data_IF_389590128975
#
_entry.id   IF_389590128975
#
_cell.length_a   1.000
_cell.length_b   1.000
_cell.length_c   1.000
_cell.angle_alpha   90.00
_cell.angle_beta   90.00
_cell.angle_gamma   90.00
#
_symmetry.space_group_name_H-M   'P 1'
#
loop_
_entity.id
_entity.type
_entity.pdbx_description
1 polymer ?
#
# COMPACT_ATOMS: atom_id res chain seq x y z
N UNK A 1 -18.50 16.05 -6.42
CA UNK A 1 -17.63 14.81 -6.34
C UNK A 1 -17.55 14.04 -5.10
N UNK A 2 -17.58 13.27 -4.81
CA UNK A 2 -17.61 13.05 -3.14
C UNK A 2 -16.48 13.43 -2.85
N UNK A 3 -16.00 13.34 -1.95
CA UNK A 3 -14.68 13.85 -1.14
C UNK A 3 -13.54 12.88 -1.29
N UNK A 4 -12.38 13.01 -1.01
CA UNK A 4 -11.05 11.97 -1.36
C UNK A 4 -10.76 11.63 0.41
N UNK A 5 -11.17 10.15 0.56
CA UNK A 5 -10.97 9.71 2.25
C UNK A 5 -9.68 10.01 2.54
N UNK A 6 -8.48 9.92 1.73
CA UNK A 6 -7.39 10.69 2.24
C UNK A 6 -6.74 12.16 2.67
N UNK A 7 -6.94 12.80 2.15
CA UNK A 7 -7.67 14.26 2.49
C UNK A 7 -8.12 14.77 3.06
N UNK A 8 -9.56 13.72 3.77
CA UNK A 8 -10.09 14.29 4.73
C UNK A 8 -9.19 13.41 6.13
N UNK A 9 -8.81 12.31 6.13
CA UNK A 9 -7.55 11.55 6.76
C UNK A 9 -6.41 12.88 7.29
N UNK A 10 -5.93 13.52 5.73
CA UNK A 10 -4.81 14.60 6.41
C UNK A 10 -5.16 15.56 7.13
N UNK A 11 -6.40 16.16 6.73
CA UNK A 11 -7.00 17.71 7.09
C UNK A 11 -6.96 17.40 8.78
N UNK A 12 -7.33 16.25 9.18
CA UNK A 12 -7.87 15.82 10.19
C UNK A 12 -6.28 15.42 11.19
N UNK A 13 -5.12 14.81 10.69
CA UNK A 13 -3.99 14.82 11.32
C UNK A 13 -3.26 16.01 11.44
N UNK A 14 -3.53 17.09 10.57
CA UNK A 14 -2.99 18.41 10.12
C UNK A 14 -4.04 19.35 11.25
N UNK A 15 -4.96 19.15 12.17
CA UNK A 15 -5.29 19.89 12.99
C UNK A 15 -6.31 20.99 12.50
N UNK A 16 -7.08 20.75 11.24
CA UNK A 16 -8.27 20.86 10.69
C UNK A 16 -8.13 22.42 9.88
N UNK A 17 -6.51 22.81 9.96
CA UNK A 17 -6.19 24.21 9.51
C UNK A 17 -5.02 23.85 8.87
N UNK A 18 -5.37 23.82 7.38
CA UNK A 18 -3.85 23.36 6.62
C UNK A 18 -4.17 24.17 5.22
N UNK A 19 -2.57 23.95 4.97
CA UNK A 19 -2.13 24.37 3.66
C UNK A 19 -2.46 23.48 2.31
N UNK A 20 -2.22 24.04 1.02
CA UNK A 20 -2.06 22.94 -0.10
C UNK A 20 -1.15 21.76 -0.05
N UNK A 21 0.38 22.66 0.41
CA UNK A 21 1.62 22.16 0.80
C UNK A 21 1.71 20.81 1.81
N UNK A 22 0.61 21.72 2.82
CA UNK A 22 0.89 20.85 3.80
C UNK A 22 0.07 19.47 3.72
N UNK A 23 -1.26 19.16 2.86
CA UNK A 23 -2.01 18.34 2.55
C UNK A 23 -1.15 17.50 1.27
N UNK A 24 -0.87 17.97 0.82
CA UNK A 24 0.36 17.26 -0.42
C UNK A 24 1.26 16.63 0.23
N UNK A 25 2.22 17.02 1.07
CA UNK A 25 3.18 16.51 1.93
C UNK A 25 2.21 15.11 2.60
N UNK A 26 0.92 15.36 3.44
CA UNK A 26 0.72 14.53 4.64
C UNK A 26 0.01 13.42 3.75
N UNK A 27 -0.79 13.74 2.16
CA UNK A 27 -1.40 12.58 1.41
C UNK A 27 -0.48 12.13 0.36
N UNK A 28 0.74 12.75 0.24
CA UNK A 28 1.90 12.25 -0.90
C UNK A 28 1.13 12.79 -2.44
N UNK A 29 0.05 13.64 -2.44
CA UNK A 29 -0.83 14.25 -3.80
C UNK A 29 -0.23 15.37 -4.65
N UNK A 30 -0.57 15.29 -5.78
CA UNK A 30 -0.32 16.64 -6.64
C UNK A 30 -0.85 17.71 -6.18
N UNK A 31 0.17 18.46 -5.97
CA UNK A 31 -0.13 19.72 -5.49
C UNK A 31 -2.02 20.30 -6.05
N UNK A 32 -1.71 20.10 -7.48
CA UNK A 32 -3.13 20.90 -8.06
C UNK A 32 -4.20 19.68 -7.82
N UNK A 33 -3.71 18.49 -7.98
CA UNK A 33 -5.06 17.56 -7.35
C UNK A 33 -5.58 18.12 -5.71
N UNK A 34 -4.48 18.42 -4.94
CA UNK A 34 -5.07 18.95 -3.27
C UNK A 34 -5.33 20.14 -3.31
N UNK A 35 -5.19 20.88 -3.89
CA UNK A 35 -5.60 22.66 -4.05
C UNK A 35 -7.10 22.01 -4.72
N UNK A 36 -7.37 21.50 -5.96
CA UNK A 36 -9.00 21.43 -6.06
C UNK A 36 -10.11 20.57 -5.26
N UNK A 37 -9.12 19.49 -4.48
CA UNK A 37 -10.14 19.09 -3.60
C UNK A 37 -10.46 19.61 -2.58
N UNK A 38 -9.31 20.35 -1.83
CA UNK A 38 -9.73 21.22 -0.22
C UNK A 38 -10.32 21.89 -0.69
N UNK A 39 -10.65 22.58 -1.79
CA UNK A 39 -11.40 23.57 -2.65
C UNK A 39 -13.25 22.90 -2.59
N UNK A 40 -12.60 21.91 -3.22
CA UNK A 40 -13.97 21.44 -3.17
C UNK A 40 -14.78 21.03 -1.71
N UNK A 41 -13.74 20.12 -0.93
CA UNK A 41 -13.87 19.78 0.47
C UNK A 41 -14.54 20.93 1.20
N UNK A 42 -14.17 22.01 1.06
CA UNK A 42 -13.83 22.92 1.68
C UNK A 42 -15.50 24.07 1.49
N UNK A 43 -15.86 23.65 0.31
CA UNK A 43 -17.35 24.18 -0.14
C UNK A 43 -17.81 23.32 0.52
N UNK A 44 -18.12 21.71 0.27
CA UNK A 44 -19.09 20.83 0.61
C UNK A 44 -19.26 20.43 2.46
N UNK A 45 -18.09 21.01 2.71
CA UNK A 45 -17.72 21.03 4.14
C UNK A 45 -18.12 22.02 5.38
N UNK A 46 -18.38 23.17 4.74
CA UNK A 46 -18.37 24.60 5.35
C UNK A 46 -17.05 24.94 5.95
N UNK A 47 -16.09 24.60 5.04
CA UNK A 47 -14.44 25.35 5.35
C UNK A 47 -14.12 26.53 4.63
N UNK A 48 -13.97 27.36 6.07
CA UNK A 48 -13.36 29.15 5.86
C UNK A 48 -11.62 28.76 5.12
N UNK A 49 -12.24 29.75 3.95
CA UNK A 49 -10.31 30.22 3.81
C UNK A 49 -10.04 31.88 4.56
N UNK A 50 -8.62 31.47 4.74
CA UNK A 50 -7.86 32.95 5.75
C UNK A 50 -6.92 32.77 4.38
N UNK A 51 -6.47 34.06 4.16
CA UNK A 51 -5.24 34.74 3.44
C UNK A 51 -4.32 35.62 4.15
N UNK A 52 -3.25 34.90 4.29
CA UNK A 52 -1.92 35.95 4.97
C UNK A 52 -1.86 37.06 3.68
N UNK A 53 -0.93 37.99 4.46
CA UNK A 53 0.16 39.07 4.06
C UNK A 53 0.64 38.97 2.34
N UNK A 54 1.18 37.25 2.38
CA UNK A 54 1.57 36.91 0.95
C UNK A 54 0.83 36.69 -0.18
N UNK A 55 -0.44 36.31 0.31
CA UNK A 55 -1.72 36.04 -0.37
C UNK A 55 -1.48 34.45 -0.26
N UNK A 56 -1.12 33.66 0.45
CA UNK A 56 -1.09 32.33 0.65
C UNK A 56 -2.39 32.11 1.58
N UNK A 57 -2.98 30.92 0.98
CA UNK A 57 -4.14 30.56 1.64
C UNK A 57 -4.10 29.57 2.27
N UNK A 58 -4.71 29.82 3.50
CA UNK A 58 -5.07 28.19 4.47
C UNK A 58 -6.30 28.26 4.73
N UNK A 59 -6.75 27.49 4.62
CA UNK A 59 -7.91 26.50 5.05
C UNK A 59 -8.16 25.82 6.15
N UNK A 60 -9.13 26.70 7.03
CA UNK A 60 -10.00 26.16 8.31
C UNK A 60 -11.45 25.39 7.95
N UNK A 61 -11.08 23.88 8.83
CA UNK A 61 -12.18 23.47 8.52
C UNK A 61 -13.10 22.97 9.69
N UNK A 62 -14.13 22.77 10.37
CA UNK A 62 -14.98 22.37 11.32
C UNK A 62 -14.52 21.49 12.14
N UNK A 63 -14.60 21.07 13.41
CA UNK A 63 -14.25 19.96 13.63
C UNK A 63 -15.10 19.06 13.73
N UNK A 64 -16.39 19.08 13.17
CA UNK A 64 -17.48 18.12 12.96
C UNK A 64 -17.49 17.82 11.18
N UNK A 65 -16.97 18.48 10.93
CA UNK A 65 -16.51 18.16 8.94
C UNK A 65 -17.04 17.32 8.46
N UNK A 66 -16.95 15.91 8.72
CA UNK A 66 -17.27 14.82 8.83
C UNK A 66 -18.72 14.38 8.91
N UNK A 67 -19.10 14.74 9.82
CA UNK A 67 -20.62 14.71 10.52
C UNK A 67 -21.75 15.42 9.23
N UNK A 68 -21.09 16.73 8.84
CA UNK A 68 -22.02 17.33 7.80
C UNK A 68 -21.47 16.48 6.87
N UNK A 69 -20.72 16.43 6.12
CA UNK A 69 -20.27 15.34 5.21
C UNK A 69 -20.93 14.02 4.62
N UNK A 70 -21.61 13.51 6.28
CA UNK A 70 -21.97 12.09 6.06
C UNK A 70 -23.58 12.07 5.73
N UNK A 71 -23.94 13.66 6.30
CA UNK A 71 -25.72 13.57 5.83
C UNK A 71 -26.11 14.12 4.36
N UNK A 72 -24.38 14.43 3.96
CA UNK A 72 -25.13 15.23 2.33
C UNK A 72 -24.54 13.98 1.02
N UNK A 73 -23.43 13.44 1.44
CA UNK A 73 -23.17 11.82 0.60
C UNK A 73 -23.35 10.67 1.26
N UNK A 74 -24.42 9.87 1.16
CA UNK A 74 -24.87 8.58 1.67
C UNK A 74 -24.36 7.65 0.80
N UNK A 75 -22.92 8.06 -0.70
CA UNK A 75 -22.06 7.04 -1.01
C UNK A 75 -20.66 7.37 -0.09
N UNK A 76 -20.57 7.82 1.07
CA UNK A 76 -19.26 7.53 2.18
C UNK A 76 -19.94 6.48 2.95
N UNK A 77 -21.40 6.38 3.45
CA UNK A 77 -21.65 5.76 4.67
C UNK A 77 -21.40 4.02 3.67
N UNK A 78 -22.02 3.92 2.09
CA UNK A 78 -21.71 3.04 1.82
C UNK A 78 -20.41 1.98 0.79
N UNK A 79 -19.77 3.19 1.27
CA UNK A 79 -17.97 2.28 0.84
C UNK A 79 -17.45 2.35 2.35
N UNK A 80 -17.68 2.74 3.67
CA UNK A 80 -17.40 2.30 4.65
C UNK A 80 -18.03 0.67 5.38
N UNK A 81 -19.01 0.45 4.95
CA UNK A 81 -20.16 -0.60 5.05
C UNK A 81 -19.67 -1.50 3.91
N UNK A 82 -19.45 -1.38 2.60
CA UNK A 82 -18.64 -2.45 1.56
C UNK A 82 -17.39 -2.54 2.19
N UNK A 83 -16.62 -1.86 2.91
CA UNK A 83 -15.24 -2.29 3.67
C UNK A 83 -15.43 -3.19 4.29
N UNK A 84 -16.21 -2.79 5.07
CA UNK A 84 -16.71 -4.03 6.48
C UNK A 84 -17.38 -5.49 5.88
N UNK A 85 -17.76 -4.97 4.89
CA UNK A 85 -18.74 -6.20 4.25
C UNK A 85 -17.78 -7.11 3.22
N UNK A 86 -17.15 -6.49 2.98
CA UNK A 86 -15.45 -6.79 2.23
C UNK A 86 -14.40 -8.03 3.45
N UNK A 87 -14.40 -7.36 4.14
CA UNK A 87 -13.81 -7.88 5.07
C UNK A 87 -13.86 -8.81 5.89
N UNK A 88 -15.34 -9.06 6.19
CA UNK A 88 -15.77 -9.76 6.75
C UNK A 88 -16.25 -11.10 5.57
N UNK A 89 -16.38 -11.47 4.17
CA UNK A 89 -16.43 -12.11 3.28
C UNK A 89 -15.00 -12.61 2.83
N UNK A 90 -14.16 -11.92 2.67
CA UNK A 90 -12.74 -12.69 2.18
C UNK A 90 -12.26 -13.30 3.91
N UNK A 91 -12.65 -12.67 5.33
CA UNK A 91 -12.30 -13.82 6.25
C UNK A 91 -13.02 -14.95 5.86
N UNK A 92 -14.64 -14.72 6.06
CA UNK A 92 -14.92 -16.56 5.46
C UNK A 92 -14.13 -17.41 4.27
N UNK A 93 -14.19 -16.73 2.79
CA UNK A 93 -13.40 -17.30 2.14
C UNK A 93 -11.66 -17.51 2.91
N UNK A 94 -11.31 -16.84 3.59
CA UNK A 94 -9.82 -17.28 4.31
C UNK A 94 -9.96 -18.80 4.88
N UNK A 95 -11.11 -18.83 5.60
CA UNK A 95 -11.28 -20.19 6.75
C UNK A 95 -11.65 -21.27 5.90
N UNK A 96 -12.99 -20.68 5.08
CA UNK A 96 -12.88 -22.02 3.76
C UNK A 96 -12.34 -22.95 2.78
N UNK A 97 -11.13 -22.31 3.02
CA UNK A 97 -9.72 -23.23 2.44
C UNK A 97 -9.57 -24.59 3.31
N UNK A 98 -9.19 -24.03 4.73
CA UNK A 98 -8.97 -24.54 5.61
C UNK A 98 -10.31 -26.04 6.31
N UNK A 99 -11.55 -25.60 5.49
CA UNK A 99 -12.44 -26.48 6.15
C UNK A 99 -12.39 -27.01 4.98
N UNK A 100 -12.24 -26.70 3.89
CA UNK A 100 -12.64 -27.91 2.55
C UNK A 100 -11.38 -28.55 3.03
N UNK A 101 -9.85 -28.44 3.42
CA UNK A 101 -9.05 -29.41 3.66
C UNK A 101 -9.49 -30.21 4.42
N UNK A 102 -10.11 -29.90 5.73
CA UNK A 102 -10.55 -30.83 6.15
C UNK A 102 -11.70 -31.86 6.08
N UNK A 103 -12.52 -31.46 5.50
CA UNK A 103 -13.40 -32.02 5.23
C UNK A 103 -12.73 -33.24 3.98
N UNK A 104 -12.15 -32.11 3.15
CA UNK A 104 -11.51 -33.51 2.01
C UNK A 104 -10.72 -34.60 2.40
N UNK A 105 -9.73 -34.24 3.53
CA UNK A 105 -9.40 -35.47 4.46
C UNK A 105 -10.39 -36.39 5.15
N UNK A 106 -11.18 -36.09 5.50
CA UNK A 106 -12.11 -36.77 6.54
C UNK A 106 -13.04 -38.06 5.10
N UNK A 107 -13.38 -37.03 4.70
CA UNK A 107 -14.15 -37.70 3.34
C UNK A 107 -13.08 -38.98 2.58
N UNK A 108 -12.23 -38.80 2.28
CA UNK A 108 -11.07 -39.93 1.84
C UNK A 108 -10.70 -40.69 2.75
N UNK A 109 -10.46 -40.36 4.05
CA UNK A 109 -9.95 -41.49 5.11
C UNK A 109 -11.05 -41.68 5.58
N UNK A 110 -12.62 -41.91 5.74
CA UNK A 110 -13.67 -42.53 5.89
C UNK A 110 -13.98 -43.49 4.96
N UNK A 111 -13.68 -42.88 3.39
CA UNK A 111 -14.04 -43.73 2.58
C UNK A 111 -12.87 -44.85 1.84
N UNK A 112 -11.67 -44.69 2.38
CA UNK A 112 -10.85 -45.80 1.96
C UNK A 112 -11.16 -46.76 3.25
N UNK A 113 -11.80 -46.35 4.32
CA UNK A 113 -11.75 -47.08 5.77
C UNK A 113 -12.55 -48.17 5.31
N UNK A 114 -14.15 -47.87 4.75
CA UNK A 114 -14.98 -47.95 4.33
C UNK A 114 -14.65 -49.44 3.31
N UNK A 115 -14.02 -49.24 2.04
CA UNK A 115 -13.46 -49.62 1.00
C UNK A 115 -12.65 -50.97 1.20
N UNK A 116 -11.79 -50.81 2.92
CA UNK A 116 -10.54 -51.71 2.88
C UNK A 116 -11.56 -52.58 4.06
N UNK A 117 -12.18 -52.23 4.68
CA UNK A 117 -13.25 -53.00 5.86
C UNK A 117 -14.21 -53.67 4.75
N UNK A 118 -14.80 -53.45 3.42
CA UNK A 118 -16.05 -54.24 2.24
C UNK A 118 -14.64 -55.42 1.98
N UNK A 119 -13.52 -54.96 1.52
CA UNK A 119 -12.93 -55.60 0.76
C UNK A 119 -12.14 -57.21 1.41
N UNK A 120 -11.94 -57.12 2.82
CA UNK A 120 -11.83 -58.02 3.61
C UNK A 120 -12.64 -59.09 3.61
N UNK A 121 -14.15 -58.95 3.33
CA UNK A 121 -14.58 -59.78 3.41
C UNK A 121 -14.57 -61.28 2.30
N UNK A 122 -13.90 -60.57 0.83
CA UNK A 122 -14.17 -61.63 -0.01
C UNK A 122 -12.73 -60.97 -0.97
N UNK A 123 -11.71 -62.34 -0.64
CA UNK A 123 -10.59 -62.86 -1.73
C UNK A 123 -10.16 -63.34 -2.85
N UNK A 124 -10.46 -62.90 -3.80
CA UNK A 124 -10.18 -64.04 -5.04
C UNK A 124 -10.47 -63.18 -6.38
N UNK A 125 -9.66 -62.90 -7.48
CA UNK A 125 -9.44 -62.39 -8.49
C UNK A 125 -8.65 -61.52 -9.12
N UNK A 126 -7.48 -61.71 -10.07
CA UNK A 126 -6.05 -61.39 -10.40
C UNK A 126 -6.48 -60.07 -10.80
N UNK A 127 -5.56 -59.64 -11.91
CA UNK A 127 -5.09 -57.90 -12.48
C UNK A 127 -5.43 -58.37 -14.21
N UNK A 128 -5.19 -57.06 -14.49
CA UNK A 128 -4.94 -56.11 -15.77
C UNK A 128 -4.88 -54.75 -16.38
N UNK A 129 -3.67 -54.36 -16.06
CA UNK A 129 -3.47 -53.13 -16.49
C UNK A 129 -3.59 -52.89 -17.88
N UNK A 130 -4.23 -51.57 -18.50
CA UNK A 130 -3.81 -51.01 -19.89
C UNK A 130 -3.75 -49.58 -19.47
N UNK A 131 -2.67 -48.89 -20.18
CA UNK A 131 -2.30 -47.83 -20.63
C UNK A 131 -2.66 -47.31 -21.94
N UNK A 132 -2.83 -46.26 -21.52
CA UNK A 132 -3.34 -44.99 -22.16
C UNK A 132 -3.24 -43.72 -21.17
N UNK A 133 -2.84 -42.51 -21.86
CA UNK A 133 -2.54 -41.48 -22.82
C UNK A 133 -2.71 -40.58 -22.47
N UNK A 134 -2.09 -39.53 -22.83
CA UNK A 134 -1.55 -38.15 -23.25
C UNK A 134 -2.20 -36.96 -22.65
N UNK A 135 -1.59 -35.71 -22.68
CA UNK A 135 -1.99 -34.33 -23.15
C UNK A 135 -2.18 -33.26 -22.07
N UNK A 136 -1.15 -31.97 -22.05
CA UNK A 136 -2.10 -31.14 -22.02
C UNK A 136 -1.19 -29.85 -20.90
N UNK A 137 0.06 -29.21 -21.41
CA UNK A 137 0.62 -28.30 -20.83
C UNK A 137 -0.84 -27.24 -20.90
N UNK A 138 -0.85 -26.45 -19.60
CA UNK A 138 -1.79 -25.76 -18.97
C UNK A 138 -0.97 -24.41 -18.94
N UNK A 139 -1.09 -23.44 -19.83
CA UNK A 139 -0.46 -22.02 -19.54
C UNK A 139 -1.32 -21.07 -18.49
N UNK A 140 -0.65 -20.92 -17.29
CA UNK A 140 -1.58 -20.19 -16.11
C UNK A 140 -1.31 -18.57 -16.52
N UNK A 141 -1.97 -17.95 -17.45
CA UNK A 141 -1.59 -16.32 -16.87
C UNK A 141 -2.03 -15.74 -15.53
N UNK A 142 -1.38 -15.25 -14.56
CA UNK A 142 -1.61 -14.05 -13.88
C UNK A 142 -3.35 -13.87 -13.12
N UNK A 143 -3.71 -15.24 -12.49
CA UNK A 143 -4.80 -15.24 -11.60
C UNK A 143 -5.04 -14.81 -10.34
N UNK A 144 -3.58 -14.92 -10.11
CA UNK A 144 -2.97 -14.48 -8.36
C UNK A 144 -3.28 -13.49 -7.47
N UNK A 145 -3.37 -12.14 -8.49
CA UNK A 145 -3.40 -11.28 -8.06
C UNK A 145 -4.68 -10.88 -7.78
N UNK A 146 -5.79 -11.34 -8.41
CA UNK A 146 -7.39 -10.39 -8.49
C UNK A 146 -7.82 -11.32 -6.93
N UNK A 147 -7.08 -12.11 -6.18
CA UNK A 147 -7.17 -13.03 -5.04
C UNK A 147 -6.71 -12.28 -3.99
N UNK A 148 -5.99 -11.36 -4.27
CA UNK A 148 -5.42 -10.53 -2.73
C UNK A 148 -6.11 -9.26 -2.66
N UNK A 149 -7.09 -8.77 -1.70
CA UNK A 149 -8.10 -7.45 -1.83
C UNK A 149 -6.54 -6.52 -1.48
N UNK A 150 -6.68 -5.34 -1.79
CA UNK A 150 -5.75 -4.07 -1.11
C UNK A 150 -6.35 -4.06 0.08
N UNK A 151 -5.24 -4.49 1.08
CA UNK A 151 -5.18 -3.99 2.28
C UNK A 151 -4.34 -3.27 2.55
N UNK A 152 -4.73 -1.99 2.53
CA UNK A 152 -4.33 -0.40 2.97
C UNK A 152 -5.03 -0.66 4.55
N UNK A 153 -4.42 -0.27 5.27
CA UNK A 153 -4.48 0.59 6.24
C UNK A 153 -4.18 -0.31 7.93
N UNK A 154 -3.96 -1.57 7.45
CA UNK A 154 -3.58 -2.54 9.17
C UNK A 154 -2.39 -3.00 9.24
N UNK A 155 -1.41 -3.22 8.05
CA UNK A 155 -0.24 -4.22 8.21
C UNK A 155 1.05 -3.85 8.58
N UNK A 156 1.38 -2.41 8.34
CA UNK A 156 2.35 -1.08 8.63
C UNK A 156 2.76 -1.20 10.11
N UNK A 157 1.56 -1.00 10.82
CA UNK A 157 2.07 -0.99 12.21
C UNK A 157 2.76 -2.09 13.10
N UNK A 158 2.47 -3.39 12.62
CA UNK A 158 3.25 -4.60 13.08
C UNK A 158 4.55 -5.02 12.42
N UNK A 159 4.99 -4.39 11.56
CA UNK A 159 6.17 -4.15 10.56
C UNK A 159 7.62 -3.49 11.79
N UNK A 160 7.31 -2.43 12.64
CA UNK A 160 7.85 -2.18 13.28
C UNK A 160 8.14 -2.45 14.88
N UNK A 161 6.90 -3.26 15.73
CA UNK A 161 7.06 -3.75 16.49
C UNK A 161 6.80 -5.31 17.05
N UNK A 162 8.62 -5.96 17.23
CA UNK A 162 8.57 -7.27 17.68
C UNK A 162 8.50 -8.46 16.62
N UNK A 163 9.69 -8.90 16.75
CA UNK A 163 9.59 -10.67 16.10
C UNK A 163 8.99 -11.27 17.11
N UNK A 164 7.77 -11.15 16.89
CA UNK A 164 6.43 -12.01 18.12
C UNK A 164 6.18 -12.83 16.60
N UNK A 165 6.61 -14.04 17.36
CA UNK A 165 6.03 -15.39 15.64
C UNK A 165 4.34 -15.28 16.34
N UNK A 166 3.74 -14.79 15.42
CA UNK A 166 2.32 -14.30 15.22
C UNK A 166 1.77 -15.60 15.39
N UNK A 167 1.43 -16.37 16.23
CA UNK A 167 0.52 -17.58 16.27
C UNK A 167 -0.71 -17.89 15.45
N UNK A 168 -1.05 -17.52 14.08
CA UNK A 168 -2.36 -17.52 13.57
C UNK A 168 -3.04 -18.50 14.12
N UNK A 169 -4.77 -18.32 13.72
CA UNK A 169 -5.16 -20.02 13.91
C UNK A 169 -5.27 -20.95 12.99
N UNK A 170 -5.37 -22.10 13.23
CA UNK A 170 -4.95 -23.10 11.81
C UNK A 170 -5.59 -22.65 10.70
N UNK A 171 -6.74 -22.42 10.42
CA UNK A 171 -7.24 -21.86 9.58
C UNK A 171 -6.87 -20.90 8.63
N UNK A 172 -6.32 -19.67 9.58
CA UNK A 172 -5.70 -18.28 8.68
C UNK A 172 -3.86 -18.98 8.15
N UNK A 173 -3.27 -19.96 9.17
CA UNK A 173 -2.01 -20.37 8.70
C UNK A 173 -2.24 -21.09 7.52
N UNK A 174 -3.31 -22.07 7.14
CA UNK A 174 -3.30 -22.85 5.41
C UNK A 174 -3.51 -21.37 5.04
N UNK A 175 -4.55 -20.45 5.06
CA UNK A 175 -4.48 -19.44 3.67
C UNK A 175 -3.04 -18.99 3.79
N UNK A 176 -2.57 -18.75 4.74
CA UNK A 176 -1.08 -17.30 4.90
C UNK A 176 -0.35 -18.56 3.95
N UNK A 177 -0.16 -19.99 4.06
CA UNK A 177 0.52 -20.65 3.41
C UNK A 177 -0.04 -21.18 1.36
N UNK A 178 -1.14 -20.62 1.05
CA UNK A 178 -1.73 -21.39 0.27
C UNK A 178 -1.57 -19.80 -0.55
N UNK A 179 -2.11 -18.74 0.14
CA UNK A 179 -1.77 -17.33 -0.63
C UNK A 179 -0.45 -16.65 -0.27
N UNK A 180 -0.25 -16.64 1.13
CA UNK A 180 0.45 -15.58 0.96
C UNK A 180 0.05 -15.06 1.88
N UNK A 181 0.66 -13.34 2.48
CA UNK A 181 -0.42 -12.75 3.36
C UNK A 181 -0.58 -11.14 2.38
N UNK A 182 -0.13 -11.17 1.03
CA UNK A 182 -0.20 -10.29 -0.04
C UNK A 182 1.06 -9.34 -0.30
N UNK A 183 0.63 -8.30 -0.95
CA UNK A 183 1.89 -7.77 -1.58
C UNK A 183 2.13 -6.67 -0.54
N UNK A 184 3.46 -6.76 0.24
CA UNK A 184 3.70 -5.67 1.23
C UNK A 184 4.38 -4.89 0.69
N UNK A 185 4.42 -4.24 -0.37
CA UNK A 185 4.63 -2.65 -1.22
C UNK A 185 3.44 -2.17 -1.73
N UNK A 186 2.27 -2.62 -1.61
CA UNK A 186 1.02 -2.31 -2.17
C UNK A 186 1.07 -0.26 -1.75
N UNK A 187 1.54 0.08 -1.09
CA UNK A 187 1.55 1.77 -0.34
C UNK A 187 2.78 2.42 -1.14
N UNK A 188 3.25 1.74 -1.78
CA UNK A 188 5.08 2.13 -2.23
C UNK A 188 4.80 3.43 -2.85
N UNK A 189 4.13 3.50 -4.07
CA UNK A 189 3.81 4.52 -4.43
C UNK A 189 3.47 5.61 -3.98
N UNK A 190 2.48 5.52 -2.96
CA UNK A 190 2.30 6.97 -2.34
C UNK A 190 3.12 7.10 -0.98
N UNK A 191 3.93 5.91 -0.42
CA UNK A 191 5.10 6.18 0.49
C UNK A 191 5.88 6.75 -0.17
N UNK A 192 6.25 6.63 -1.20
CA UNK A 192 7.38 7.29 -2.08
C UNK A 192 7.11 8.82 -2.08
N UNK A 193 5.85 9.29 -2.94
CA UNK A 193 5.51 10.60 -2.80
C UNK A 193 6.20 11.54 -1.24
N UNK A 194 4.78 10.66 0.12
CA UNK A 194 5.00 11.02 0.88
C UNK A 194 6.39 11.69 1.48
N UNK A 195 7.38 10.17 1.03
CA UNK A 195 9.24 10.51 1.40
C UNK A 195 9.39 11.48 0.95
N UNK A 196 9.16 11.84 -0.65
CA UNK A 196 9.92 12.50 -1.35
C UNK A 196 9.21 13.96 -0.85
N UNK A 197 8.19 14.34 -0.70
CA UNK A 197 7.72 15.49 -0.10
C UNK A 197 8.25 16.15 1.31
N UNK A 198 8.42 14.82 2.27
CA UNK A 198 8.83 15.32 3.23
C UNK A 198 10.30 15.30 3.39
N UNK A 199 11.22 15.04 2.32
CA UNK A 199 12.71 15.53 1.92
C UNK A 199 12.60 16.69 1.48
N UNK A 200 11.84 17.02 0.67
CA UNK A 200 11.85 18.40 -0.08
C UNK A 200 11.45 20.06 1.69
N UNK A 201 10.63 19.38 2.29
CA UNK A 201 9.84 20.18 3.06
C UNK A 201 11.17 20.34 4.57
N UNK A 202 12.16 19.17 4.30
CA UNK A 202 12.80 19.17 5.84
C UNK A 202 13.84 20.27 5.38
N UNK A 203 13.97 20.33 4.15
CA UNK A 203 15.49 21.08 3.35
C UNK A 203 14.50 22.16 2.92
N UNK A 204 13.67 22.73 3.44
CA UNK A 204 12.75 24.02 3.39
C UNK A 204 12.09 24.31 2.19
N UNK A 205 11.70 23.43 1.18
CA UNK A 205 11.48 23.76 0.10
C UNK A 205 12.63 23.69 -1.14
N UNK A 206 13.76 23.35 -0.79
CA UNK A 206 15.01 23.61 -1.63
C UNK A 206 15.66 22.53 -1.38
N UNK A 207 15.83 21.69 -2.93
CA UNK A 207 16.31 20.19 -2.77
C UNK A 207 17.52 20.36 -4.22
N UNK A 208 18.63 19.60 -3.74
CA UNK A 208 19.22 19.05 -5.64
C UNK A 208 18.88 17.21 -5.67
N UNK A 209 18.59 17.13 -7.37
CA UNK A 209 18.55 16.08 -7.40
C UNK A 209 19.02 15.02 -6.61
N UNK A 210 20.11 14.76 -6.49
CA UNK A 210 20.70 13.96 -5.83
C UNK A 210 19.94 13.72 -4.37
N UNK A 211 19.12 14.82 -4.01
CA UNK A 211 18.84 14.37 -2.34
C UNK A 211 17.20 13.41 -2.38
N UNK A 212 16.65 13.71 -3.82
CA UNK A 212 15.70 13.12 -4.14
C UNK A 212 15.69 11.60 -4.79
N UNK A 213 17.07 11.55 -5.24
CA UNK A 213 17.33 10.02 -6.09
C UNK A 213 17.56 9.07 -5.38
N UNK A 214 17.21 8.90 -3.86
CA UNK A 214 17.07 7.63 -2.94
C UNK A 214 15.81 7.56 -3.20
N UNK A 215 14.81 7.91 -3.71
CA UNK A 215 13.50 7.28 -3.40
C UNK A 215 12.86 7.54 -4.93
N UNK A 216 13.73 7.21 -5.92
CA UNK A 216 13.29 7.09 -7.21
C UNK A 216 13.71 5.70 -7.87
N UNK A 217 12.49 4.97 -8.28
CA UNK A 217 12.57 3.77 -9.24
C UNK A 217 14.24 3.65 -9.71
N UNK A 218 13.74 4.37 -11.30
CA UNK A 218 14.89 4.39 -12.41
C UNK A 218 15.47 5.60 -12.50
N UNK A 219 16.27 6.39 -12.74
CA UNK A 219 16.78 7.59 -12.75
C UNK A 219 17.83 7.51 -14.29
N UNK A 220 16.79 6.54 -15.26
CA UNK A 220 17.85 6.56 -16.12
C UNK A 220 19.49 6.13 -16.67
N UNK A 221 19.97 6.31 -17.47
CA UNK A 221 21.37 6.03 -17.88
C UNK A 221 21.62 6.98 -18.85
N UNK A 222 22.84 7.26 -18.38
CA UNK A 222 24.02 7.85 -19.48
C UNK A 222 23.05 9.56 -18.88
N UNK A 223 23.00 10.65 -20.23
CA UNK A 223 22.10 11.61 -20.70
C UNK A 223 20.97 11.67 -19.85
N UNK A 224 20.32 10.82 -19.74
CA UNK A 224 18.86 11.13 -18.80
C UNK A 224 18.87 11.22 -17.58
N UNK A 225 20.05 10.94 -17.15
CA UNK A 225 20.25 10.99 -15.57
C UNK A 225 21.11 12.05 -15.39
N UNK A 226 22.20 13.10 -16.32
CA UNK A 226 22.36 13.46 -16.34
C UNK A 226 22.33 14.63 -16.77
N UNK A 227 21.26 14.92 -17.03
CA UNK A 227 20.31 15.54 -17.39
C UNK A 227 19.17 15.38 -16.03
N UNK A 228 19.06 15.35 -15.39
CA UNK A 228 18.63 15.02 -14.27
C UNK A 228 16.58 14.59 -14.59
N UNK A 229 16.42 14.13 -15.68
CA UNK A 229 15.34 14.09 -16.25
C UNK A 229 14.19 13.38 -15.64
N UNK A 230 14.78 12.42 -14.13
CA UNK A 230 13.64 11.67 -13.56
C UNK A 230 13.10 12.65 -12.75
N UNK A 231 14.09 14.20 -12.75
CA UNK A 231 13.15 15.31 -11.61
C UNK A 231 11.92 15.82 -11.71
N UNK A 232 11.24 15.44 -13.50
CA UNK A 232 10.19 16.02 -13.87
C UNK A 232 8.83 15.32 -13.43
N UNK A 233 8.73 14.34 -12.66
CA UNK A 233 7.63 13.75 -12.31
C UNK A 233 7.10 14.46 -11.07
N UNK A 234 8.64 14.90 -10.37
CA UNK A 234 8.46 15.16 -9.26
C UNK A 234 8.12 16.86 -9.02
N UNK A 235 8.64 17.66 -10.32
CA UNK A 235 8.55 19.18 -10.59
C UNK A 235 7.00 19.47 -10.41
N UNK A 236 6.61 18.06 -11.67
CA UNK A 236 4.82 18.31 -12.37
C UNK A 236 4.12 17.77 -10.76
N UNK A 237 4.22 16.90 -9.98
CA UNK A 237 3.45 16.29 -9.21
C UNK A 237 3.71 17.97 -8.34
N UNK A 238 4.86 18.43 -7.53
CA UNK A 238 5.11 19.44 -6.35
C UNK A 238 4.86 20.83 -6.51
N UNK A 239 4.83 21.11 -8.03
CA UNK A 239 4.52 22.59 -8.69
C UNK A 239 5.96 23.17 -8.26
N UNK A 240 7.20 22.52 -8.24
CA UNK A 240 8.58 22.64 -8.77
C UNK A 240 9.03 23.65 -9.54
N UNK A 241 9.98 24.41 -9.09
CA UNK A 241 10.61 25.22 -10.20
C UNK A 241 12.20 25.07 -10.13
N UNK A 242 12.92 24.68 -11.27
CA UNK A 242 14.14 25.01 -11.37
C UNK A 242 14.73 26.02 -11.48
N UNK A 243 16.54 26.15 -10.88
CA UNK A 243 17.23 27.56 -10.96
C UNK A 243 18.57 26.51 -11.31
N UNK A 244 19.39 27.82 -11.74
CA UNK A 244 20.59 27.13 -12.66
C UNK A 244 21.78 28.16 -11.65
N UNK A 245 22.51 27.51 -11.17
CA UNK A 245 23.80 28.05 -10.71
C UNK A 245 24.30 28.80 -11.41
N UNK A 246 25.67 29.71 -11.15
CA UNK A 246 26.50 30.38 -11.81
C UNK A 246 27.43 29.23 -12.25
N UNK A 247 28.14 27.88 -11.66
CA UNK A 247 28.39 26.92 -11.82
C UNK A 247 27.97 26.19 -13.19
N UNK A 248 26.40 25.99 -13.50
CA UNK A 248 25.76 25.25 -14.54
C UNK A 248 25.18 24.50 -13.87
N UNK A 249 25.04 24.35 -12.27
CA UNK A 249 24.13 23.22 -11.89
C UNK A 249 22.80 23.39 -11.50
N UNK A 250 22.28 22.27 -11.47
CA UNK A 250 20.69 22.98 -11.74
C UNK A 250 19.83 22.39 -9.64
N UNK A 251 19.35 23.28 -9.38
CA UNK A 251 19.11 22.97 -8.32
C UNK A 251 16.88 23.57 -8.23
N UNK A 252 16.09 23.06 -7.91
CA UNK A 252 14.89 22.82 -7.51
C UNK A 252 14.34 23.58 -6.80
N UNK A 253 13.43 24.04 -6.19
CA UNK A 253 12.82 24.88 -5.24
C UNK A 253 11.44 24.64 -5.43
N UNK A 254 10.60 24.57 -4.45
CA UNK A 254 8.94 24.21 -4.40
C UNK A 254 8.26 25.11 -3.39
N UNK A 255 8.11 26.04 -3.76
CA UNK A 255 7.16 27.04 -3.00
C UNK A 255 6.14 26.90 -2.14
N UNK A 256 5.38 26.04 -2.77
CA UNK A 256 4.00 25.19 -2.11
C UNK A 256 4.46 24.48 -1.02
N UNK A 257 5.40 24.01 -1.24
CA UNK A 257 6.28 22.96 0.13
C UNK A 257 7.01 23.95 1.17
N UNK A 258 7.23 25.09 1.18
CA UNK A 258 7.53 25.96 2.23
C UNK A 258 7.02 26.63 3.23
N UNK A 259 5.43 26.19 2.87
CA UNK A 259 4.41 27.47 3.68
C UNK A 259 3.60 26.39 4.15
N UNK A 260 3.41 26.26 5.63
CA UNK A 260 2.85 25.81 6.48
C UNK A 260 1.97 26.49 7.53
N UNK A 261 0.61 25.93 7.65
CA UNK A 261 -0.53 26.28 8.62
C UNK A 261 0.29 26.06 10.06
N UNK A 262 1.44 24.94 10.16
CA UNK A 262 1.32 24.78 11.55
C UNK A 262 3.23 24.19 11.37
N UNK A 263 3.64 24.78 12.76
CA UNK A 263 4.73 24.44 13.09
C UNK A 263 5.40 23.19 13.33
N UNK A 264 5.47 22.28 12.73
CA UNK A 264 5.52 20.67 12.65
C UNK A 264 7.01 20.66 13.27
N UNK A 265 7.12 19.67 14.00
CA UNK A 265 8.57 18.94 14.25
C UNK A 265 9.15 18.47 13.20
N UNK A 266 10.35 18.59 12.97
CA UNK A 266 11.24 18.02 11.44
C UNK A 266 10.75 16.07 12.21
N UNK A 267 9.70 15.45 11.07
CA UNK A 267 10.00 13.67 11.21
C UNK A 267 11.31 13.69 10.63
N UNK A 268 11.51 12.14 11.55
CA UNK A 268 12.81 11.18 11.04
C UNK A 268 12.60 10.99 9.58
N UNK A 269 13.57 11.55 8.61
CA UNK A 269 13.61 11.08 7.32
C UNK A 269 14.60 9.58 6.83
N UNK A 270 13.54 8.69 6.36
CA UNK A 270 14.70 7.85 5.83
C UNK A 270 15.41 7.87 4.86
N UNK A 271 16.72 7.43 4.93
CA UNK A 271 17.90 7.54 4.44
C UNK A 271 17.45 7.07 3.13
N UNK A 272 16.37 6.65 2.46
CA UNK A 272 15.90 6.43 1.03
C UNK A 272 14.74 5.16 0.94
N UNK A 273 13.98 5.20 0.15
CA UNK A 273 12.75 4.39 -0.18
C UNK A 273 13.53 2.74 -0.12
N UNK A 274 12.90 2.06 1.14
CA UNK A 274 13.46 0.57 1.21
C UNK A 274 11.85 -0.21 0.89
N UNK A 275 11.88 -0.89 -0.23
CA UNK A 275 11.26 -2.20 -0.47
C UNK A 275 11.45 -2.99 0.60
N UNK A 276 9.93 -3.93 0.61
CA UNK A 276 9.83 -4.79 1.84
C UNK A 276 10.07 -6.27 0.91
N UNK A 277 10.90 -7.30 1.37
CA UNK A 277 11.24 -8.40 0.38
C UNK A 277 9.77 -9.00 0.84
N UNK A 278 9.28 -10.10 -0.53
CA UNK A 278 8.01 -10.81 -0.52
C UNK A 278 8.25 -12.07 0.92
N UNK A 279 7.78 -12.04 1.76
CA UNK A 279 7.47 -13.18 2.71
C UNK A 279 6.55 -14.34 1.96
N UNK A 280 7.06 -15.49 2.14
CA UNK A 280 6.42 -16.71 1.55
C UNK A 280 4.95 -17.19 2.43
N UNK A 281 4.91 -16.58 4.17
CA UNK A 281 4.13 -16.51 4.82
C UNK A 281 4.33 -16.03 6.12
N UNK A 282 3.46 -15.72 6.73
CA UNK A 282 3.20 -15.03 7.81
C UNK A 282 3.15 -16.26 9.32
N UNK A 283 2.53 -17.37 8.77
CA UNK A 283 2.59 -18.52 9.43
C UNK A 283 4.01 -18.79 10.01
N UNK A 284 4.27 -19.78 11.61
CA UNK A 284 5.33 -19.67 11.64
C UNK A 284 5.78 -21.57 10.96
N UNK A 285 6.79 -22.00 11.72
CA UNK A 285 7.85 -23.14 10.77
C UNK A 285 6.81 -24.04 10.61
N UNK A 286 6.68 -24.27 12.13
CA UNK A 286 5.60 -25.30 12.24
C UNK A 286 4.53 -25.32 11.74
N UNK A 287 3.53 -24.12 11.31
CA UNK A 287 2.39 -24.17 10.76
C UNK A 287 2.88 -24.40 9.40
N UNK A 288 3.65 -24.22 8.81
CA UNK A 288 4.12 -24.18 7.16
C UNK A 288 4.40 -25.46 7.11
N UNK A 289 4.95 -26.14 8.21
CA UNK A 289 5.66 -27.62 7.81
C UNK A 289 4.16 -28.72 8.11
N UNK A 290 3.20 -28.56 9.13
CA UNK A 290 1.53 -28.73 9.11
C UNK A 290 0.95 -28.92 8.19
N UNK A 291 0.69 -27.45 7.46
CA UNK A 291 -0.37 -27.59 6.31
C UNK A 291 0.32 -27.90 5.52
N UNK A 292 1.81 -27.93 5.10
CA UNK A 292 2.11 -28.42 3.68
C UNK A 292 1.96 -30.33 4.18
N UNK A 293 2.12 -30.79 5.25
CA UNK A 293 1.96 -32.37 5.80
C UNK A 293 0.85 -32.67 5.28
N UNK A 294 -0.53 -32.13 5.71
CA UNK A 294 -2.05 -31.72 5.83
C UNK A 294 -2.19 -31.60 4.01
N UNK A 295 -1.40 -30.94 3.47
CA UNK A 295 -1.85 -31.43 2.11
C UNK A 295 -0.89 -32.52 0.91
N UNK A 296 -0.07 -32.92 1.85
CA UNK A 296 0.54 -34.07 0.94
C UNK A 296 0.00 -35.04 1.42
N UNK A 297 -1.02 -35.00 2.84
CA UNK A 297 -1.67 -36.43 3.58
C UNK A 297 -2.73 -36.49 2.32
N UNK A 298 -3.41 -35.47 2.24
CA UNK A 298 -5.01 -34.99 1.41
C UNK A 298 -4.38 -35.83 0.01
N UNK A 299 -3.72 -35.32 -0.97
CA UNK A 299 -2.89 -35.45 -2.12
C UNK A 299 -2.78 -36.98 -2.28
N UNK A 300 -2.14 -37.18 -1.53
CA UNK A 300 -1.34 -39.12 -1.37
C UNK A 300 -2.88 -39.64 -1.62
N UNK A 301 -3.46 -39.60 -0.34
CA UNK A 301 -5.05 -40.33 0.14
C UNK A 301 -5.95 -40.54 -0.72
N UNK A 302 -5.93 -38.85 -1.66
CA UNK A 302 -6.85 -38.82 -2.95
C UNK A 302 -6.21 -39.78 -4.01
N UNK A 303 -4.97 -39.80 -4.04
CA UNK A 303 -4.41 -40.88 -5.21
C UNK A 303 -4.97 -42.70 -4.62
N UNK A 304 -4.43 -42.57 -3.30
CA UNK A 304 -4.57 -44.14 -3.06
C UNK A 304 -6.27 -44.22 -3.27
N UNK A 305 -7.32 -43.33 -2.96
CA UNK A 305 -8.62 -43.48 -3.02
C UNK A 305 -9.04 -43.51 -4.79
N UNK A 306 -8.40 -43.15 -5.40
CA UNK A 306 -8.48 -42.90 -6.74
C UNK A 306 -7.92 -44.40 -7.35
N UNK A 307 -6.95 -44.94 -6.74
CA UNK A 307 -6.92 -46.17 -7.46
C UNK A 307 -7.59 -47.42 -6.83
N UNK A 308 -8.25 -47.30 -5.48
CA UNK A 308 -9.47 -48.28 -4.78
C UNK A 308 -10.67 -47.86 -5.58
N UNK A 309 -10.46 -46.94 -6.06
CA UNK A 309 -12.22 -46.51 -7.17
C UNK A 309 -12.01 -47.01 -8.35
N UNK A 310 -11.15 -47.10 -9.29
CA UNK A 310 -10.64 -47.49 -10.28
C UNK A 310 -11.39 -48.18 -11.23
N UNK A 311 -11.42 -49.26 -10.48
CA UNK A 311 -12.56 -50.65 -10.98
C UNK A 311 -13.84 -50.67 -10.67
N UNK A 312 -14.63 -49.49 -10.32
CA UNK A 312 -16.02 -48.72 -10.53
C UNK A 312 -16.89 -49.99 -9.61
N UNK A 313 -16.87 -50.79 -9.67
CA UNK A 313 -17.41 -51.71 -8.54
C UNK A 313 -17.75 -51.83 -7.71
N UNK A 314 -17.07 -51.35 -7.01
CA UNK A 314 -16.71 -51.30 -5.33
C UNK A 314 -17.66 -50.34 -4.93
N UNK A 315 -17.95 -48.80 -5.43
CA UNK A 315 -18.45 -48.20 -5.46
C UNK A 315 -20.41 -48.51 -6.00
N UNK A 316 -20.35 -49.07 -6.86
CA UNK A 316 -21.73 -49.70 -7.55
C UNK A 316 -22.16 -50.70 -6.37
N UNK A 317 -21.12 -51.59 -5.82
CA UNK A 317 -21.34 -52.47 -4.46
C UNK A 317 -21.95 -51.90 -3.38
N UNK A 318 -21.35 -51.17 -2.92
CA UNK A 318 -20.91 -50.07 -1.58
C UNK A 318 -22.56 -49.30 -1.26
N UNK A 319 -23.02 -48.20 -2.79
CA UNK A 319 -23.31 -47.61 -2.32
C UNK A 319 -23.03 -45.84 -1.87
N UNK A 320 -24.29 -45.06 -1.39
CA UNK A 320 -23.98 -44.31 -0.72
C UNK A 320 -22.60 -43.69 -0.76
N UNK A 321 -22.22 -43.26 0.53
CA UNK A 321 -21.06 -42.33 0.56
C UNK A 321 -20.06 -42.72 -0.24
N UNK A 322 -19.65 -43.86 -0.72
CA UNK A 322 -18.32 -44.22 -1.50
C UNK A 322 -18.58 -43.71 -3.13
N UNK A 323 -20.45 -44.06 -3.69
CA UNK A 323 -20.94 -43.59 -4.66
C UNK A 323 -21.01 -41.86 -4.60
N UNK A 324 -21.25 -41.28 -4.06
CA UNK A 324 -20.75 -39.90 -3.64
C UNK A 324 -19.54 -39.15 -3.90
N UNK A 325 -18.49 -40.16 -3.20
CA UNK A 325 -17.28 -39.55 -3.43
C UNK A 325 -16.51 -40.27 -4.27
N UNK A 326 -17.31 -41.05 -5.05
CA UNK A 326 -16.33 -41.56 -6.41
C UNK A 326 -16.88 -40.26 -7.56
N UNK A 327 -17.94 -39.47 -7.74
CA UNK A 327 -18.61 -38.78 -8.21
C UNK A 327 -18.17 -37.73 -8.08
N UNK A 328 -17.42 -37.24 -6.86
CA UNK A 328 -16.65 -35.80 -6.35
C UNK A 328 -15.15 -36.07 -6.60
N UNK A 329 -15.22 -37.46 -7.02
CA UNK A 329 -13.25 -37.68 -6.96
C UNK A 329 -12.39 -36.36 -7.18
N UNK A 330 -12.79 -36.22 -8.96
CA UNK A 330 -11.57 -35.22 -9.67
C UNK A 330 -11.59 -33.98 -8.76
N UNK A 331 -12.84 -33.36 -8.13
CA UNK A 331 -12.76 -32.28 -7.54
C UNK A 331 -12.12 -32.12 -6.05
N UNK A 332 -11.80 -33.58 -5.27
CA UNK A 332 -10.57 -33.73 -4.52
C UNK A 332 -9.45 -34.10 -4.40
N UNK A 333 -9.34 -34.65 -6.18
CA UNK A 333 -7.71 -34.81 -6.63
C UNK A 333 -7.47 -33.51 -7.21
N UNK A 334 -8.10 -32.88 -7.68
CA UNK A 334 -7.84 -31.63 -8.04
C UNK A 334 -7.37 -30.31 -7.03
N UNK A 335 -8.09 -30.20 -6.01
CA UNK A 335 -8.26 -29.60 -4.62
C UNK A 335 -6.69 -29.86 -4.22
N UNK A 336 -6.55 -30.95 -3.65
CA UNK A 336 -5.19 -31.51 -3.40
C UNK A 336 -4.39 -31.18 -4.11
N UNK A 337 -4.16 -31.43 -5.34
CA UNK A 337 -3.21 -30.73 -6.30
C UNK A 337 -2.59 -29.74 -6.47
N UNK A 338 -3.88 -28.36 -6.59
CA UNK A 338 -3.85 -27.00 -6.07
C UNK A 338 -2.87 -26.55 -5.00
N UNK A 339 -3.54 -27.34 -3.74
CA UNK A 339 -3.00 -27.40 -2.52
C UNK A 339 -1.64 -26.86 -2.52
N UNK A 340 -1.04 -27.74 -3.33
CA UNK A 340 0.59 -28.29 -3.27
C UNK A 340 1.28 -27.59 -4.27
N UNK A 341 0.61 -27.27 -5.62
CA UNK A 341 0.98 -26.70 -6.98
C UNK A 341 1.11 -25.11 -6.74
N UNK A 342 0.05 -24.75 -6.01
CA UNK A 342 -0.04 -23.53 -5.81
C UNK A 342 0.99 -22.62 -4.95
N UNK A 343 1.36 -23.11 -3.84
CA UNK A 343 2.34 -22.54 -2.64
C UNK A 343 4.12 -23.13 -3.37
N UNK A 344 3.93 -23.95 -4.07
CA UNK A 344 5.38 -24.48 -4.62
C UNK A 344 5.51 -23.24 -6.08
N UNK A 345 4.69 -22.90 -6.61
CA UNK A 345 4.55 -21.87 -8.10
C UNK A 345 5.08 -20.77 -7.02
N UNK A 346 4.70 -20.03 -6.49
CA UNK A 346 4.97 -18.96 -5.28
C UNK A 346 6.21 -18.61 -4.73
N UNK A 347 6.62 -19.95 -4.30
CA UNK A 347 8.14 -20.09 -3.87
C UNK A 347 9.02 -19.58 -4.45
N UNK A 348 8.72 -20.17 -5.95
CA UNK A 348 9.63 -20.00 -7.13
C UNK A 348 9.76 -18.11 -7.81
N UNK A 349 8.57 -18.21 -7.76
CA UNK A 349 8.18 -16.70 -8.20
C UNK A 349 8.70 -15.64 -7.49
N UNK A 350 8.36 -15.79 -5.62
CA UNK A 350 8.98 -15.22 -4.72
C UNK A 350 10.36 -15.21 -4.81
N UNK A 351 11.23 -16.08 -4.94
CA UNK A 351 12.57 -16.48 -5.52
C UNK A 351 13.40 -16.10 -5.98
N UNK A 352 12.34 -15.59 -7.68
CA UNK A 352 12.74 -14.88 -8.37
C UNK A 352 12.69 -13.14 -8.36
N UNK A 353 11.55 -12.93 -7.70
CA UNK A 353 11.28 -11.18 -7.42
C UNK A 353 11.88 -10.92 -6.55
N UNK A 354 12.25 -11.62 -4.96
CA UNK A 354 13.38 -10.65 -3.90
C UNK A 354 14.37 -10.34 -4.74
N UNK A 355 15.08 -11.12 -4.96
CA UNK A 355 16.60 -10.31 -5.95
C UNK A 355 16.43 -9.34 -6.46
N UNK A 356 15.62 -9.06 -6.93
CA UNK A 356 15.01 -7.66 -8.07
C UNK A 356 14.66 -6.55 -7.09
N UNK A 357 14.00 -6.54 -6.16
CA UNK A 357 14.12 -6.04 -5.09
C UNK A 357 15.14 -5.42 -4.38
N UNK A 358 16.21 -6.69 -3.83
CA UNK A 358 17.35 -6.36 -3.16
C UNK A 358 18.06 -5.59 -3.72
N UNK A 359 18.00 -5.54 -5.28
CA UNK A 359 18.98 -4.68 -5.85
C UNK A 359 18.78 -3.22 -6.27
N UNK A 360 17.36 -3.20 -6.39
CA UNK A 360 16.94 -1.94 -6.73
C UNK A 360 16.81 -1.03 -5.12
N UNK A 361 16.64 -1.70 -3.93
CA UNK A 361 17.33 -1.37 -2.44
C UNK A 361 18.57 -0.67 -2.41
N UNK A 362 19.97 -2.03 -3.32
CA UNK A 362 21.19 -1.58 -3.15
C UNK A 362 21.54 -0.09 -4.00
N UNK A 363 20.60 -0.05 -4.99
CA UNK A 363 20.58 1.03 -5.69
C UNK A 363 20.29 2.54 -4.98
N UNK A 364 19.29 2.49 -4.94
CA UNK A 364 18.99 3.38 -3.45
C UNK A 364 19.85 3.66 -2.63
N UNK A 365 20.29 2.68 -1.73
CA UNK A 365 20.78 3.00 -0.70
C UNK A 365 22.46 3.86 -0.92
N UNK A 366 22.84 2.96 -2.35
CA UNK A 366 24.48 3.52 -2.42
C UNK A 366 24.09 4.80 -2.91
N UNK A 367 23.06 6.03 -3.79
CA UNK A 367 22.55 7.40 -3.87
C UNK A 367 22.66 7.30 -2.16
N UNK A 368 21.94 7.18 -1.51
CA UNK A 368 22.03 7.89 0.05
C UNK A 368 23.27 7.70 0.81
N UNK A 369 24.17 6.93 0.72
CA UNK A 369 25.44 7.21 0.80
C UNK A 369 26.07 8.12 0.46
N UNK A 370 26.09 8.70 -1.01
CA UNK A 370 26.42 9.48 -1.42
C UNK A 370 26.20 11.16 -0.83
N UNK A 371 25.16 11.25 -0.42
CA UNK A 371 24.18 12.46 0.27
C UNK A 371 25.00 12.35 2.25
N UNK A 372 25.40 11.29 2.44
CA UNK A 372 26.08 11.31 3.88
C UNK A 372 27.93 11.61 3.45
N UNK A 373 28.13 11.34 2.69
CA UNK A 373 29.38 11.74 2.72
C UNK A 373 29.54 12.80 1.16
N UNK A 374 29.05 14.02 0.99
CA UNK A 374 28.73 14.81 -0.42
C UNK A 374 30.23 15.13 -1.06
N UNK A 375 30.72 14.81 -1.86
CA UNK A 375 32.16 15.56 -2.71
C UNK A 375 31.83 17.05 -2.81
N UNK A 376 32.89 17.60 -2.88
CA UNK A 376 32.69 18.91 -2.99
C UNK A 376 31.91 19.24 -4.46
N UNK A 377 31.83 19.31 -5.18
CA UNK A 377 30.78 19.46 -5.92
C UNK A 377 29.58 19.39 -5.93
N UNK A 378 29.05 18.62 -5.02
CA UNK A 378 27.79 17.97 -4.48
C UNK A 378 27.52 18.76 -3.39
N UNK A 379 28.68 19.01 -2.35
CA UNK A 379 28.10 20.26 -1.21
C UNK A 379 27.79 21.59 -1.69
N UNK A 380 29.02 22.10 -2.56
CA UNK A 380 28.26 23.05 -3.46
C UNK A 380 27.34 23.33 -3.81
N UNK A 381 26.64 22.42 -4.66
CA UNK A 381 25.18 22.69 -5.91
C UNK A 381 23.91 22.49 -4.22
N UNK A 382 24.42 22.05 -3.33
CA UNK A 382 23.21 21.92 -1.85
C UNK A 382 23.38 23.32 -1.00
N UNK A 383 24.64 24.15 -1.16
CA UNK A 383 24.84 25.27 -0.40
C UNK A 383 23.97 26.35 -1.30
N UNK A 384 24.28 25.75 -2.73
CA UNK A 384 23.26 27.33 -3.54
C UNK A 384 22.04 26.58 -3.56
N UNK A 385 21.37 25.33 -3.12
CA UNK A 385 20.00 25.13 -3.18
C UNK A 385 19.51 25.28 -1.88
N UNK A 386 20.65 25.75 -1.25
CA UNK A 386 19.70 26.41 0.54
C UNK A 386 19.90 28.02 0.52
N UNK A 387 20.05 28.84 -0.69
CA UNK A 387 19.34 30.02 -0.89
C UNK A 387 18.41 30.03 -1.15
N UNK A 388 17.96 29.28 -1.52
CA UNK A 388 15.89 29.23 -2.25
C UNK A 388 15.29 28.44 -1.13
N UNK A 389 15.99 28.36 -0.05
CA UNK A 389 15.24 27.32 1.43
C UNK A 389 14.02 28.74 2.18
N UNK A 390 13.33 28.55 1.94
CA UNK A 390 12.41 29.20 2.93
C UNK A 390 11.35 28.26 3.65
N UNK A 391 11.41 29.22 5.08
CA UNK A 391 10.19 28.20 5.62
C UNK A 391 9.34 29.51 5.95
N UNK A 392 7.71 29.54 5.49
CA UNK A 392 7.15 30.40 5.73
C UNK A 392 5.85 29.85 6.85
N UNK A 393 5.81 30.07 7.88
CA UNK A 393 4.66 29.02 8.64
C UNK A 393 3.36 30.82 9.06
N UNK A 394 2.16 29.75 8.22
CA UNK A 394 1.09 31.21 8.51
C UNK A 394 0.39 30.94 9.86
N UNK A 395 0.95 31.93 10.37
CA UNK A 395 0.08 32.31 11.64
C UNK A 395 -0.60 32.93 12.08
N UNK A 396 -1.65 33.24 13.30
CA UNK A 396 -3.29 33.86 12.86
C UNK A 396 -3.10 35.35 13.09
N UNK A 397 -1.60 35.62 13.21
CA UNK A 397 -1.29 37.56 13.30
C UNK A 397 -0.41 37.60 11.97
N UNK A 398 -0.77 36.65 11.03
CA UNK A 398 0.02 36.82 9.50
C UNK A 398 -1.45 37.02 8.48
N UNK A 399 -2.56 36.87 9.08
CA UNK A 399 -3.69 37.17 8.25
C UNK A 399 -4.18 37.98 7.90
N UNK A 400 -4.40 38.41 6.97
CA UNK A 400 -5.05 39.79 5.97
C UNK A 400 -6.82 39.63 5.73
N UNK A 401 -7.04 38.43 5.58
CA UNK A 401 -8.78 38.09 5.34
C UNK A 401 -8.78 36.81 5.74
N UNK A 402 -10.32 36.64 6.72
CA UNK A 402 -10.81 35.04 6.65
C UNK A 402 -12.27 35.22 6.57
N UNK A 403 -12.97 34.79 5.45
CA UNK A 403 -14.08 34.21 5.12
C UNK A 403 -14.96 33.60 6.33
N UNK A 404 -14.18 33.43 7.73
CA UNK A 404 -15.13 33.33 8.89
C UNK A 404 -15.91 34.76 9.66
N UNK A 405 -15.64 35.57 9.68
CA UNK A 405 -15.57 36.97 10.48
C UNK A 405 -16.21 38.06 8.97
N UNK A 406 -17.03 38.78 9.74
CA UNK A 406 -17.53 40.24 8.53
C UNK A 406 -15.75 40.46 8.37
N UNK A 407 -16.41 41.72 7.42
CA UNK A 407 -14.86 42.38 6.83
C UNK A 407 -14.87 43.48 7.72
N UNK A 408 -15.87 44.17 8.15
CA UNK A 408 -15.78 45.40 9.02
C UNK A 408 -15.06 45.02 10.26
N UNK A 409 -15.44 43.98 11.16
CA UNK A 409 -14.76 43.24 12.42
C UNK A 409 -13.42 43.25 12.09
N UNK A 410 -13.27 42.57 11.03
CA UNK A 410 -12.05 42.12 10.62
C UNK A 410 -10.79 43.47 10.27
N UNK A 411 -11.17 44.47 9.74
CA UNK A 411 -10.77 45.84 9.83
C UNK A 411 -10.80 46.49 11.01
N UNK A 412 -11.45 46.39 11.60
CA UNK A 412 -11.61 47.37 12.67
C UNK A 412 -10.52 46.53 14.31
N UNK A 413 -10.28 45.58 13.92
CA UNK A 413 -8.92 44.25 14.65
C UNK A 413 -7.94 44.73 14.26
N UNK A 414 -7.72 44.89 12.77
CA UNK A 414 -6.43 45.50 12.00
C UNK A 414 -5.75 46.74 12.11
N UNK A 415 -7.13 47.74 12.52
CA UNK A 415 -6.66 49.13 12.19
C UNK A 415 -5.46 49.75 12.35
N UNK A 416 -4.97 49.53 13.65
CA UNK A 416 -3.76 50.20 13.92
C UNK A 416 -2.04 49.43 13.60
N UNK A 417 -2.66 48.36 12.26
CA UNK A 417 -1.31 47.75 11.58
C UNK A 417 -1.66 48.52 10.23
N UNK A 418 -3.07 48.33 10.01
CA UNK A 418 -3.19 49.35 8.49
C UNK A 418 -2.68 50.56 8.52
N UNK A 419 -2.73 51.81 9.63
CA UNK A 419 -2.52 52.95 9.90
C UNK A 419 -0.93 52.42 10.07
N UNK A 420 -0.10 51.98 10.49
CA UNK A 420 1.31 51.73 10.33
C UNK A 420 1.84 51.44 9.22
N UNK A 421 1.15 50.56 7.95
CA UNK A 421 1.53 50.22 6.66
C UNK A 421 1.86 51.81 5.78
N UNK A 422 0.33 52.27 6.28
CA UNK A 422 0.29 53.66 5.43
C UNK A 422 1.17 54.74 6.14
N UNK A 423 1.86 54.97 7.13
CA UNK A 423 2.52 55.81 7.51
C UNK A 423 4.38 55.27 6.65
N UNK A 424 4.32 54.20 7.05
CA UNK A 424 5.49 53.52 5.98
C UNK A 424 5.60 53.99 4.90
N UNK A 425 4.39 53.90 4.17
CA UNK A 425 4.33 53.94 2.40
C UNK A 425 5.11 55.36 2.32
N UNK A 426 4.33 56.25 3.03
CA UNK A 426 3.77 57.52 3.36
C UNK A 426 5.39 58.05 3.15
N UNK A 427 6.56 57.47 4.18
CA UNK A 427 7.73 57.96 4.53
C UNK A 427 8.48 57.35 3.62
N UNK A 428 8.26 56.24 2.74
CA UNK A 428 8.87 55.49 1.81
C UNK A 428 8.83 56.43 0.39
N UNK A 429 7.99 57.42 0.21
CA UNK A 429 7.61 58.24 -0.66
C UNK A 429 8.37 59.60 -0.60
#
# INVERSE_FOLDING_TARGET
MAPNPTIMQAVEKLGYRVTVGDVATQAGLNVAEANQSLLALASDAGGHLQVADSGDIVYLFPQNFRAILRNKYFQLQLQEWWKKVWSVLFYLIRISFGIFLTVSIALITVTIFIIITAANSDRNGNSRSSNSGGGGFFYFPNLFWYLSPNYETHYQERLRGSREESNLNFFEAIFSFLFGDGNPNANLDERRWQEIATVIRSNRGAVVAEQIAPYLDDIGEGYTREYEDYMLPVLTRFNGQPAVSPEGQIVYYFPELQVSAVKKRRHSISPYLEELPWRFSAASSGQIMLSAGLGVLNFVGALVLGSLLRDGTVAVQLGGLVAFVQGIYWLLLAYGAGFLAIPLLRYFWIRWRNPKIADRNRDRLSRSRLLADPDAPLQQKINYAQQFATEKVISKEDLVYSSETDLLDQEVERSAQIDAEWQRRLDES
#
